data_IF_770535142522
#
_entry.id   IF_770535142522
#
_cell.length_a   1.000
_cell.length_b   1.000
_cell.length_c   1.000
_cell.angle_alpha   90.00
_cell.angle_beta   90.00
_cell.angle_gamma   90.00
#
_symmetry.space_group_name_H-M   'P 1'
#
loop_
_entity.id
_entity.type
_entity.pdbx_description
1 polymer ?
#
# COMPACT_ATOMS: atom_id res chain seq x y z
N UNK A 1 46.24 3.06 47.65
CA UNK A 1 45.22 2.30 47.00
C UNK A 1 43.52 2.96 47.11
N UNK A 2 43.32 3.90 47.17
CA UNK A 2 42.40 4.61 47.28
C UNK A 2 41.67 5.02 45.85
N UNK A 3 42.43 4.98 44.56
CA UNK A 3 42.14 6.15 43.51
C UNK A 3 41.62 5.08 42.19
N UNK A 4 41.96 3.67 42.31
CA UNK A 4 40.83 2.63 41.49
C UNK A 4 39.72 2.50 42.03
N UNK A 5 39.31 3.19 43.44
CA UNK A 5 38.23 2.98 43.74
C UNK A 5 37.39 3.93 43.23
N UNK A 6 37.52 5.04 42.59
CA UNK A 6 36.76 6.16 41.99
C UNK A 6 36.46 6.20 40.74
N UNK A 7 37.78 5.52 39.86
CA UNK A 7 37.43 5.05 38.38
C UNK A 7 36.36 3.96 38.23
N UNK A 8 35.93 3.29 39.01
CA UNK A 8 35.07 2.29 38.51
C UNK A 8 33.40 2.78 38.78
N UNK A 9 32.73 3.45 39.33
CA UNK A 9 31.75 4.12 39.69
C UNK A 9 31.24 5.04 37.82
N UNK A 10 32.77 5.77 37.73
CA UNK A 10 32.62 6.59 36.31
C UNK A 10 32.56 5.83 35.26
N UNK A 11 32.97 4.38 34.84
CA UNK A 11 33.23 3.41 33.96
C UNK A 11 32.06 3.00 34.16
N UNK A 12 31.10 2.67 35.07
CA UNK A 12 30.06 1.42 35.19
C UNK A 12 28.62 2.89 34.57
N UNK A 13 28.67 4.39 35.25
CA UNK A 13 27.77 5.01 34.67
C UNK A 13 28.18 5.24 32.77
N UNK A 14 29.41 5.13 32.08
CA UNK A 14 29.66 5.42 30.60
C UNK A 14 29.09 4.03 30.30
N UNK A 15 29.62 3.12 30.57
CA UNK A 15 28.85 1.44 30.39
C UNK A 15 27.30 1.34 30.10
N UNK A 16 26.47 2.32 30.85
CA UNK A 16 25.29 2.35 31.22
C UNK A 16 24.72 2.88 30.19
N UNK A 17 25.49 4.16 30.13
CA UNK A 17 25.04 5.18 28.52
C UNK A 17 24.97 5.26 27.49
N UNK A 18 26.23 3.95 27.22
CA UNK A 18 25.91 3.31 26.12
C UNK A 18 25.19 2.00 26.06
N UNK A 19 24.74 1.75 26.64
CA UNK A 19 23.93 0.17 26.71
C UNK A 19 22.14 0.57 26.46
N UNK A 20 22.23 2.05 26.64
CA UNK A 20 20.63 2.47 26.62
C UNK A 20 20.38 2.51 25.08
N UNK A 21 21.01 3.00 24.02
CA UNK A 21 20.87 3.10 22.58
C UNK A 21 19.67 2.49 21.86
N UNK A 22 19.22 1.35 22.19
CA UNK A 22 18.98 0.48 21.04
C UNK A 22 17.66 -0.09 22.00
N UNK A 23 16.39 0.60 22.31
CA UNK A 23 15.21 0.44 22.50
C UNK A 23 14.15 0.63 21.31
N UNK A 24 14.69 1.06 20.13
CA UNK A 24 13.41 1.30 19.28
C UNK A 24 12.59 0.23 18.87
N UNK A 25 11.64 0.21 19.94
CA UNK A 25 10.80 -0.27 19.85
C UNK A 25 9.58 -0.35 18.75
N UNK A 26 9.97 -1.88 18.40
CA UNK A 26 9.67 -2.72 16.91
C UNK A 26 7.68 -2.52 16.81
N UNK A 27 7.11 -2.07 16.98
CA UNK A 27 5.63 -1.67 17.44
C UNK A 27 4.82 -1.06 16.47
N UNK A 28 5.62 -0.52 14.67
CA UNK A 28 4.77 -0.32 13.66
C UNK A 28 4.30 -1.28 13.14
N UNK A 29 2.67 -1.19 12.55
CA UNK A 29 2.24 -1.70 12.10
C UNK A 29 3.08 -2.22 10.38
N UNK A 30 2.82 -3.26 10.49
CA UNK A 30 3.20 -4.03 8.76
C UNK A 30 2.16 -3.54 7.64
N UNK A 31 3.06 -3.18 7.00
CA UNK A 31 1.94 -2.48 5.49
C UNK A 31 1.41 -3.62 5.00
N UNK A 32 -0.11 -3.81 4.70
CA UNK A 32 -0.66 -4.35 3.68
C UNK A 32 -0.96 -3.78 2.45
N UNK A 33 -0.69 -4.70 1.68
CA UNK A 33 -0.97 -4.07 0.66
C UNK A 33 -2.21 -4.69 -0.24
N UNK A 34 -3.04 -4.15 -1.04
CA UNK A 34 -4.28 -4.37 -1.76
C UNK A 34 -4.34 -4.61 -3.02
N UNK A 35 -4.69 -5.64 -4.37
CA UNK A 35 -4.86 -5.37 -5.42
C UNK A 35 -6.27 -5.00 -5.69
N UNK A 36 -6.86 -4.28 -6.71
CA UNK A 36 -8.03 -4.81 -7.59
C UNK A 36 -8.41 -6.05 -7.67
N UNK A 37 -9.43 -6.22 -7.04
CA UNK A 37 -10.07 -7.64 -7.40
C UNK A 37 -10.96 -7.64 -9.08
N UNK A 38 -11.03 -8.82 -9.49
CA UNK A 38 -11.90 -9.02 -11.32
C UNK A 38 -13.44 -9.61 -10.37
N UNK A 39 -14.13 -8.49 -11.28
CA UNK A 39 -15.49 -9.43 -11.06
C UNK A 39 -16.16 -10.73 -10.95
N UNK A 40 -14.90 -11.97 -11.39
CA UNK A 40 -14.66 -13.02 -11.53
C UNK A 40 -14.70 -13.09 -9.86
N UNK A 41 -14.30 -12.49 -8.92
CA UNK A 41 -13.95 -13.00 -7.36
C UNK A 41 -15.62 -11.85 -7.03
N UNK A 42 -16.19 -11.41 -7.34
CA UNK A 42 -17.27 -10.61 -6.67
C UNK A 42 -18.57 -10.86 -6.69
N UNK A 43 -18.64 -12.67 -7.68
CA UNK A 43 -20.03 -13.34 -7.37
C UNK A 43 -20.42 -13.62 -9.35
N UNK A 44 -22.04 -13.25 -9.43
CA UNK A 44 -22.55 -13.87 -10.73
C UNK A 44 -22.30 -13.08 -11.41
N UNK A 45 -21.46 -13.27 -12.81
CA UNK A 45 -21.35 -11.94 -13.92
C UNK A 45 -22.23 -12.16 -14.93
N UNK A 46 -22.90 -11.28 -15.22
CA UNK A 46 -23.65 -10.64 -16.39
C UNK A 46 -23.07 -10.99 -17.32
N UNK A 47 -23.40 -12.21 -18.48
CA UNK A 47 -22.99 -12.18 -19.92
C UNK A 47 -23.77 -11.63 -20.86
N UNK A 48 -23.25 -10.77 -21.49
CA UNK A 48 -24.11 -10.16 -22.67
C UNK A 48 -23.96 -10.68 -24.34
N UNK A 49 -25.01 -11.00 -24.76
CA UNK A 49 -24.58 -11.57 -26.36
C UNK A 49 -24.66 -10.19 -27.33
N UNK A 50 -23.62 -10.61 -27.91
CA UNK A 50 -23.38 -9.64 -29.17
C UNK A 50 -23.20 -10.72 -30.09
N UNK A 51 -24.00 -9.66 -31.25
CA UNK A 51 -24.73 -10.37 -32.39
C UNK A 51 -23.26 -10.41 -33.28
N UNK A 52 -22.20 -10.16 -33.43
CA UNK A 52 -21.00 -9.50 -34.02
C UNK A 52 -19.76 -9.71 -33.34
N UNK A 53 -18.65 -10.05 -34.18
CA UNK A 53 -17.35 -9.97 -33.54
C UNK A 53 -17.22 -8.10 -33.33
N UNK A 54 -16.31 -8.05 -31.72
CA UNK A 54 -16.33 -6.63 -31.95
C UNK A 54 -14.90 -6.58 -31.27
N UNK A 55 -14.61 -5.30 -31.49
CA UNK A 55 -12.69 -5.25 -30.92
C UNK A 55 -12.97 -3.79 -30.60
N UNK A 56 -12.29 -3.95 -28.95
CA UNK A 56 -12.88 -3.14 -28.01
C UNK A 56 -11.04 -2.86 -27.76
N UNK A 57 -10.69 -1.45 -27.93
CA UNK A 57 -9.68 -0.55 -28.03
C UNK A 57 -9.87 0.02 -25.72
N UNK A 58 -9.40 -0.42 -25.10
CA UNK A 58 -8.89 0.32 -23.95
C UNK A 58 -7.91 1.35 -24.41
N UNK A 59 -8.00 2.36 -24.21
CA UNK A 59 -7.44 3.83 -24.06
C UNK A 59 -6.01 3.74 -22.91
N UNK A 60 -5.25 4.85 -22.66
CA UNK A 60 -4.68 5.04 -21.41
C UNK A 60 -5.59 5.51 -20.45
N UNK A 61 -5.13 5.46 -19.45
CA UNK A 61 -5.82 5.50 -18.00
C UNK A 61 -4.95 6.48 -17.33
N UNK A 62 -5.37 7.66 -16.62
CA UNK A 62 -5.32 8.67 -16.59
C UNK A 62 -5.65 8.78 -14.87
N UNK A 63 -4.84 8.42 -14.06
CA UNK A 63 -5.30 8.72 -12.63
C UNK A 63 -4.69 10.30 -12.27
N UNK A 64 -5.55 11.06 -11.48
CA UNK A 64 -4.96 12.17 -10.82
C UNK A 64 -3.65 12.38 -10.20
N UNK A 65 -2.74 12.71 -10.23
CA UNK A 65 -1.20 12.71 -9.24
C UNK A 65 -1.06 12.54 -7.98
N UNK A 66 -2.42 13.35 -7.20
CA UNK A 66 -3.03 12.80 -5.95
C UNK A 66 -2.97 11.11 -5.37
N UNK A 67 -3.40 10.84 -6.50
CA UNK A 67 -4.13 9.44 -6.03
C UNK A 67 -3.16 8.41 -6.82
N UNK A 68 -2.57 8.60 -8.03
CA UNK A 68 -1.45 7.50 -8.51
C UNK A 68 -0.10 7.57 -7.64
N UNK A 69 0.02 6.98 -6.42
CA UNK A 69 0.72 6.97 -5.64
C UNK A 69 0.54 5.18 -4.85
N UNK A 70 1.69 4.74 -4.19
CA UNK A 70 1.67 3.25 -3.75
C UNK A 70 0.32 3.35 -2.96
N UNK A 71 0.25 4.56 -1.58
CA UNK A 71 -0.29 4.94 -1.07
C UNK A 71 -2.06 5.06 -0.88
N UNK A 72 -2.99 4.13 -0.54
CA UNK A 72 -3.88 4.03 -0.80
C UNK A 72 -5.20 6.19 0.11
N UNK A 73 -5.26 6.86 -0.99
CA UNK A 73 -5.76 7.65 -1.25
C UNK A 73 -7.22 7.60 -0.59
N UNK A 74 -7.89 8.51 0.45
CA UNK A 74 -9.56 8.82 0.85
C UNK A 74 -9.74 10.55 0.84
N UNK A 75 -10.76 10.63 -0.09
CA UNK A 75 -11.42 12.04 0.06
C UNK A 75 -12.56 12.30 1.34
N UNK A 76 -12.46 13.47 1.74
CA UNK A 76 -14.08 13.09 2.99
C UNK A 76 -14.57 14.42 1.34
N UNK A 77 -15.37 14.58 2.64
CA UNK A 77 -16.96 15.51 2.00
C UNK A 77 -16.30 16.53 1.60
N UNK A 78 -15.32 17.08 2.37
CA UNK A 78 -14.91 18.84 2.40
C UNK A 78 -13.42 18.60 1.40
N UNK A 79 -13.37 17.56 0.86
CA UNK A 79 -12.39 17.26 -0.20
C UNK A 79 -10.63 17.15 0.46
N UNK A 80 -10.77 17.20 1.47
CA UNK A 80 -9.63 16.66 2.11
C UNK A 80 -8.88 15.11 1.91
N UNK A 81 -7.59 15.54 1.73
CA UNK A 81 -7.39 13.84 1.18
C UNK A 81 -6.33 13.30 2.55
N UNK A 82 -6.92 12.14 2.65
CA UNK A 82 -6.14 11.00 3.69
C UNK A 82 -5.48 10.47 2.44
N UNK A 83 -4.00 10.33 2.90
CA UNK A 83 -3.28 9.24 3.11
C UNK A 83 -2.91 8.46 3.80
N UNK A 84 -3.28 6.89 3.78
CA UNK A 84 -3.00 5.51 4.46
C UNK A 84 -1.68 5.37 4.66
N UNK A 85 -0.86 5.35 5.99
CA UNK A 85 0.24 5.12 6.52
C UNK A 85 0.47 3.66 6.04
N UNK A 86 -0.14 2.29 6.11
CA UNK A 86 -0.05 1.15 5.92
C UNK A 86 -1.07 0.67 4.67
N UNK A 87 -1.77 0.95 4.73
CA UNK A 87 -2.45 0.15 3.62
C UNK A 87 -1.61 0.87 1.94
N UNK A 88 -1.19 -0.30 1.38
CA UNK A 88 -1.03 0.46 -0.33
C UNK A 88 -1.22 -0.33 -1.12
N UNK A 89 -1.70 0.18 -2.58
CA UNK A 89 -1.57 -0.32 -3.73
C UNK A 89 -0.45 -1.78 -3.61
N UNK A 90 -0.94 -2.88 -4.27
CA UNK A 90 0.11 -3.32 -5.10
C UNK A 90 0.49 -3.99 -6.15
N UNK A 91 -0.17 -2.57 -6.78
CA UNK A 91 0.59 -2.24 -8.48
C UNK A 91 -0.06 -0.91 -8.46
N UNK A 92 0.47 -0.10 -9.50
CA UNK A 92 -0.41 1.01 -9.77
C UNK A 92 -1.41 0.79 -10.25
N UNK A 93 -2.24 2.11 -9.82
CA UNK A 93 -3.41 2.27 -10.41
C UNK A 93 -4.20 2.59 -11.18
N UNK A 94 -3.71 3.25 -12.30
CA UNK A 94 -3.57 2.86 -13.97
C UNK A 94 -3.43 1.66 -14.28
N UNK A 95 -2.04 1.20 -14.31
CA UNK A 95 -2.30 -0.46 -14.62
C UNK A 95 -2.95 -2.00 -13.90
N UNK A 96 -3.66 -1.21 -12.54
CA UNK A 96 -4.47 -2.32 -12.33
C UNK A 96 -6.20 -2.21 -12.91
N UNK A 97 -6.10 -0.78 -13.09
CA UNK A 97 -7.31 -0.44 -13.84
C UNK A 97 -7.11 -0.85 -15.30
N UNK A 98 -6.03 -0.76 -15.80
CA UNK A 98 -6.12 -1.66 -17.44
C UNK A 98 -6.43 -2.33 -17.42
N UNK A 99 -5.62 -3.47 -16.18
CA UNK A 99 -5.75 -4.97 -16.37
C UNK A 99 -7.28 -5.01 -16.16
N UNK A 100 -8.26 -4.82 -14.93
CA UNK A 100 -9.33 -5.03 -14.73
C UNK A 100 -10.44 -4.97 -15.47
N UNK A 101 -9.74 -3.57 -16.04
CA UNK A 101 -11.10 -3.55 -17.50
C UNK A 101 -11.02 -4.25 -18.74
N UNK A 102 -9.74 -4.75 -19.09
CA UNK A 102 -9.89 -6.25 -20.05
C UNK A 102 -10.23 -7.18 -19.47
N UNK A 103 -9.85 -7.67 -18.14
CA UNK A 103 -10.38 -9.06 -17.67
C UNK A 103 -12.18 -9.13 -17.48
N UNK A 104 -12.29 -8.01 -17.01
CA UNK A 104 -14.30 -7.73 -16.76
C UNK A 104 -14.45 -7.86 -18.31
N UNK A 105 -14.47 -6.93 -19.23
CA UNK A 105 -14.67 -7.37 -20.71
C UNK A 105 -14.89 -8.48 -21.31
N UNK A 106 -13.50 -9.44 -20.97
CA UNK A 106 -13.35 -10.72 -21.77
C UNK A 106 -14.25 -11.72 -20.68
N UNK A 107 -14.73 -11.19 -19.56
CA UNK A 107 -15.51 -11.82 -18.81
C UNK A 107 -17.00 -11.98 -18.94
N UNK A 108 -17.48 -10.22 -19.73
CA UNK A 108 -18.85 -10.11 -19.43
C UNK A 108 -19.42 -10.12 -21.08
N UNK A 109 -18.26 -10.30 -21.64
CA UNK A 109 -18.89 -10.44 -23.46
C UNK A 109 -18.11 -11.61 -23.92
N UNK A 110 -18.64 -12.49 -24.94
CA UNK A 110 -18.54 -13.34 -26.03
C UNK A 110 -17.32 -13.69 -26.52
#
# INVERSE_FOLDING_TARGET
MKQIRFLYPVWLVLFSFVGNGCLSVSNSPMPKFYTLPSIDNAGEVKKFEISHKVIIGIGPIEIPEYQNRPQMVTKNQDGLLKFAQFERWGESLDAGSARLISENLILMLP
#
